data_IF_910316021896
#
_entry.id   IF_910316021896
#
_cell.length_a   1.000
_cell.length_b   1.000
_cell.length_c   1.000
_cell.angle_alpha   90.00
_cell.angle_beta   90.00
_cell.angle_gamma   90.00
#
_symmetry.space_group_name_H-M   'P 1'
#
loop_
_entity.id
_entity.type
_entity.pdbx_description
1 polymer ?
#
# COMPACT_ATOMS: atom_id res chain seq x y z
N UNK A 1 -5.14 10.99 -22.78
CA UNK A 1 -4.17 10.21 -22.12
C UNK A 1 -2.81 9.62 -22.87
N UNK A 2 -1.89 9.88 -23.12
CA UNK A 2 -1.15 9.90 -23.77
C UNK A 2 0.12 8.22 -23.56
N UNK A 3 -0.26 8.41 -22.15
CA UNK A 3 0.16 6.75 -21.14
C UNK A 3 -0.67 6.04 -20.17
N UNK A 4 -0.60 4.72 -20.18
CA UNK A 4 -1.39 4.58 -19.17
C UNK A 4 -0.44 3.27 -18.16
N UNK A 5 -0.80 3.66 -17.12
CA UNK A 5 -0.25 2.95 -16.32
C UNK A 5 -1.15 1.45 -15.57
N UNK A 6 -1.11 0.30 -15.58
CA UNK A 6 -1.77 -0.46 -14.83
C UNK A 6 -1.20 -1.04 -13.29
N UNK A 7 -1.48 -0.93 -11.86
CA UNK A 7 -1.23 -1.37 -11.27
C UNK A 7 -1.66 -2.46 -10.26
N UNK A 8 -0.63 -3.58 -10.29
CA UNK A 8 -1.15 -4.77 -9.37
C UNK A 8 -2.22 -5.66 -10.25
N UNK A 9 -1.96 -5.96 -11.42
CA UNK A 9 -2.96 -6.64 -12.28
C UNK A 9 -2.15 -6.60 -14.02
N UNK A 10 -3.31 -7.81 -14.51
CA UNK A 10 -3.52 -6.94 -15.63
C UNK A 10 -4.00 -6.37 -15.87
N UNK A 11 -3.70 -5.24 -17.63
CA UNK A 11 -4.74 -3.82 -17.60
C UNK A 11 -6.27 -4.69 -18.24
N UNK A 12 -7.27 -4.00 -18.24
CA UNK A 12 -8.73 -4.34 -18.69
C UNK A 12 -8.47 -4.19 -20.29
N UNK A 13 -9.01 -5.26 -21.00
CA UNK A 13 -8.70 -5.16 -22.41
C UNK A 13 -9.36 -3.92 -23.51
N UNK A 14 -10.24 -3.13 -22.56
CA UNK A 14 -10.63 -1.97 -23.44
C UNK A 14 -9.59 -1.12 -22.97
N UNK A 15 -8.83 -1.24 -21.95
CA UNK A 15 -7.76 0.19 -21.92
C UNK A 15 -6.36 -0.93 -22.52
N UNK A 16 -6.21 -1.76 -22.95
CA UNK A 16 -5.06 -2.88 -23.62
C UNK A 16 -5.65 -2.03 -25.07
N UNK A 17 -6.80 -2.32 -25.76
CA UNK A 17 -7.08 -1.96 -27.26
C UNK A 17 -7.12 -0.41 -27.35
N UNK A 18 -7.28 0.68 -26.41
CA UNK A 18 -6.93 1.57 -27.24
C UNK A 18 -5.51 2.28 -27.01
N UNK A 19 -4.58 1.53 -25.77
CA UNK A 19 -2.98 1.87 -25.73
C UNK A 19 -1.92 1.02 -25.89
N UNK A 20 -2.35 0.32 -26.72
CA UNK A 20 -1.31 -0.96 -26.73
C UNK A 20 0.26 -0.26 -26.83
N UNK A 21 0.19 0.47 -27.53
CA UNK A 21 1.92 1.27 -27.27
C UNK A 21 2.00 1.70 -26.18
N UNK A 22 1.11 1.98 -25.43
CA UNK A 22 1.40 3.00 -24.15
C UNK A 22 0.99 2.43 -22.80
N UNK A 23 0.43 1.52 -22.51
CA UNK A 23 0.17 0.75 -21.46
C UNK A 23 1.56 -0.24 -21.19
N UNK A 24 2.09 0.56 -19.36
CA UNK A 24 3.02 0.11 -18.73
C UNK A 24 2.35 -0.86 -17.40
N UNK A 25 2.74 -2.00 -17.18
CA UNK A 25 2.54 -2.44 -16.02
C UNK A 25 3.14 -2.19 -15.00
N UNK A 26 2.24 -1.78 -13.71
CA UNK A 26 3.33 -1.63 -12.50
C UNK A 26 2.93 -2.62 -10.98
N UNK A 27 3.59 -2.55 -10.20
CA UNK A 27 3.04 -2.61 -9.47
C UNK A 27 3.75 -2.21 -8.02
N UNK A 28 3.46 -2.47 -6.70
CA UNK A 28 3.41 -2.39 -5.79
C UNK A 28 4.21 -3.18 -4.82
N UNK A 29 5.39 -2.94 -4.29
CA UNK A 29 6.70 -3.70 -3.33
C UNK A 29 6.37 -3.22 -2.03
N UNK A 30 6.92 -3.85 -1.28
CA UNK A 30 6.90 -3.39 0.14
C UNK A 30 8.50 -2.71 0.10
N UNK A 31 8.95 -2.10 0.69
CA UNK A 31 10.15 -1.51 1.17
C UNK A 31 11.09 -2.54 1.71
N UNK A 32 12.43 -3.23 1.15
CA UNK A 32 13.16 -4.00 1.24
C UNK A 32 13.33 -4.16 2.53
N UNK A 33 14.04 -3.26 3.55
CA UNK A 33 14.21 -2.61 4.92
C UNK A 33 13.27 -3.08 6.01
N UNK A 34 12.46 -2.70 5.31
CA UNK A 34 11.06 -3.13 6.53
C UNK A 34 10.31 -4.06 6.18
N UNK A 35 10.25 -4.90 4.86
CA UNK A 35 10.08 -6.33 4.73
C UNK A 35 11.05 -7.12 5.51
N UNK A 36 12.06 -6.62 5.51
CA UNK A 36 13.04 -7.64 6.44
C UNK A 36 12.74 -7.55 7.96
N UNK A 37 12.26 -6.11 8.64
CA UNK A 37 12.20 -5.67 10.29
C UNK A 37 11.00 -6.45 10.51
N UNK A 38 10.07 -7.12 9.21
CA UNK A 38 8.63 -7.39 9.84
C UNK A 38 8.96 -8.93 9.85
N UNK A 39 9.62 -9.52 9.08
CA UNK A 39 9.39 -10.83 8.20
C UNK A 39 9.35 -11.85 10.24
N UNK A 40 9.03 -12.70 10.05
CA UNK A 40 8.54 -13.77 11.33
C UNK A 40 7.72 -12.48 12.55
N UNK A 41 7.47 -11.54 12.23
CA UNK A 41 6.61 -10.63 13.13
C UNK A 41 5.04 -10.76 13.50
N UNK A 42 4.73 -10.96 14.27
CA UNK A 42 3.25 -10.87 14.29
C UNK A 42 2.63 -9.66 14.19
N UNK A 43 1.68 -9.17 13.39
CA UNK A 43 0.95 -8.18 13.07
C UNK A 43 -0.53 -8.43 13.21
N UNK A 44 -1.26 -6.90 13.59
CA UNK A 44 -2.63 -6.78 13.10
C UNK A 44 -2.49 -5.84 12.59
N UNK A 45 -3.30 -5.64 11.29
CA UNK A 45 -3.25 -5.26 10.22
C UNK A 45 -4.60 -4.42 9.92
N UNK A 46 -5.10 -2.97 9.43
CA UNK A 46 -5.99 -2.92 9.26
C UNK A 46 -6.13 -1.40 8.06
N UNK A 47 -6.58 -1.11 7.33
CA UNK A 47 -6.99 -0.44 6.05
C UNK A 47 -8.10 0.03 5.74
N UNK A 48 -8.24 1.10 5.60
CA UNK A 48 -9.68 2.15 4.75
C UNK A 48 -9.03 2.25 3.57
N UNK A 49 -9.14 1.14 2.58
CA UNK A 49 -8.46 1.17 1.07
C UNK A 49 -9.54 0.62 0.17
N UNK A 50 -9.72 0.65 -1.33
CA UNK A 50 -10.52 0.20 -1.89
C UNK A 50 -9.87 -1.25 -2.06
N UNK A 51 -8.47 -2.01 -1.91
CA UNK A 51 -8.51 -3.42 -2.23
C UNK A 51 -7.52 -3.71 -0.79
N UNK A 52 -7.99 -4.17 0.10
CA UNK A 52 -7.75 -4.72 1.43
C UNK A 52 -7.06 -5.81 1.08
N UNK A 53 -7.27 -6.81 0.24
CA UNK A 53 -6.81 -7.98 -0.13
C UNK A 53 -5.12 -8.05 -0.52
N UNK A 54 -5.01 -6.70 -1.06
CA UNK A 54 -3.77 -6.55 -1.90
C UNK A 54 -2.72 -6.00 -0.69
N UNK A 55 -3.04 -5.33 0.35
CA UNK A 55 -2.19 -4.74 1.66
C UNK A 55 -2.23 -5.94 2.73
N UNK A 56 -3.11 -7.24 2.50
CA UNK A 56 -2.92 -8.41 3.14
C UNK A 56 -1.70 -9.04 2.31
N UNK A 57 -1.87 -9.29 1.28
CA UNK A 57 -1.25 -10.12 0.60
C UNK A 57 0.48 -9.80 0.60
N UNK A 58 0.53 -8.06 0.27
CA UNK A 58 1.82 -8.15 0.49
C UNK A 58 2.67 -8.07 1.99
N UNK A 59 1.72 -7.67 2.77
CA UNK A 59 2.11 -8.85 4.41
C UNK A 59 2.45 -10.45 4.19
N UNK A 60 1.84 -10.80 4.07
CA UNK A 60 1.84 -12.27 4.01
C UNK A 60 3.15 -12.54 2.85
N UNK A 61 3.50 -11.74 1.92
CA UNK A 61 4.54 -11.92 1.26
C UNK A 61 6.14 -11.34 1.95
N UNK A 62 5.72 -10.45 2.58
CA UNK A 62 6.80 -9.86 3.27
C UNK A 62 7.56 -11.09 4.87
N UNK A 63 6.70 -12.43 4.92
CA UNK A 63 6.56 -13.08 6.09
C UNK A 63 6.29 -13.14 6.97
N UNK A 64 5.23 -12.51 7.13
CA UNK A 64 4.91 -12.03 8.33
C UNK A 64 3.77 -12.64 8.93
N UNK A 65 3.59 -13.24 10.67
CA UNK A 65 2.48 -13.51 10.78
C UNK A 65 1.40 -12.57 11.19
N UNK A 66 -0.06 -12.61 10.19
CA UNK A 66 -1.30 -12.03 10.37
C UNK A 66 -2.04 -12.47 11.23
N UNK A 67 -1.82 -11.85 12.31
CA UNK A 67 -2.95 -12.90 13.29
C UNK A 67 -4.64 -12.14 13.51
N UNK A 68 -4.77 -11.01 12.89
CA UNK A 68 -5.58 -10.22 12.45
C UNK A 68 -5.67 -8.89 11.12
N UNK A 69 -6.60 -9.02 10.75
CA UNK A 69 -6.78 -8.26 9.42
C UNK A 69 -8.43 -7.48 9.87
N UNK A 70 -8.51 -5.86 9.77
CA UNK A 70 -9.62 -5.00 9.72
C UNK A 70 -9.57 -4.09 8.54
N UNK A 71 -10.48 -5.17 7.84
CA UNK A 71 -10.62 -3.39 7.05
C UNK A 71 -11.66 -2.55 6.71
N UNK A 72 -11.81 -1.22 6.48
CA UNK A 72 -12.40 -0.19 6.78
C UNK A 72 -13.21 0.00 5.16
N UNK A 73 -14.31 0.63 5.14
CA UNK A 73 -14.31 1.28 3.87
C UNK A 73 -13.37 2.32 3.69
N UNK A 74 -13.20 2.60 2.02
CA UNK A 74 -12.25 3.64 1.31
C UNK A 74 -12.67 5.20 1.95
N UNK A 75 -11.63 5.57 2.03
CA UNK A 75 -11.47 6.54 3.09
C UNK A 75 -11.79 6.65 4.02
N UNK A 76 -11.88 5.80 5.20
CA UNK A 76 -12.46 5.45 6.16
C UNK A 76 -11.91 6.67 7.06
N UNK A 77 -12.54 7.54 8.02
CA UNK A 77 -12.30 8.41 8.91
C UNK A 77 -11.76 8.09 10.19
N UNK A 78 -10.86 7.85 10.40
CA UNK A 78 -10.46 7.21 12.22
C UNK A 78 -10.97 7.99 13.47
N UNK A 79 -11.72 7.57 13.60
CA UNK A 79 -11.54 8.40 15.45
C UNK A 79 -10.69 7.62 16.20
N UNK A 80 -10.43 8.70 16.97
CA UNK A 80 -9.31 8.21 18.31
C UNK A 80 -9.99 7.02 18.79
N UNK A 81 -10.82 6.88 19.01
CA UNK A 81 -11.67 5.37 19.98
C UNK A 81 -11.62 4.47 19.34
N UNK A 82 -11.78 4.86 17.85
CA UNK A 82 -10.73 3.52 17.12
C UNK A 82 -9.64 3.29 17.34
N UNK A 83 -9.07 3.98 17.06
CA UNK A 83 -7.68 4.22 17.00
C UNK A 83 -7.02 3.55 18.13
N UNK A 84 -7.32 3.81 19.47
CA UNK A 84 -7.01 3.38 20.63
C UNK A 84 -7.71 1.93 20.66
N UNK A 85 -8.79 1.55 20.37
CA UNK A 85 -9.14 -0.03 20.80
C UNK A 85 -8.10 -0.89 19.62
N UNK A 86 -7.64 -0.15 18.52
CA UNK A 86 -6.83 -0.97 17.61
C UNK A 86 -5.42 -1.22 18.28
N UNK A 87 -4.85 -0.31 18.61
CA UNK A 87 -3.58 -0.29 19.56
C UNK A 87 -3.25 -1.43 20.39
N UNK A 88 -4.54 -1.20 21.33
CA UNK A 88 -5.30 -2.17 22.65
C UNK A 88 -4.97 -3.57 22.07
N UNK A 89 -5.85 -3.91 21.25
CA UNK A 89 -6.34 -5.42 20.53
C UNK A 89 -4.93 -5.81 20.14
N UNK A 90 -3.93 -4.96 19.68
CA UNK A 90 -3.08 -5.33 18.55
C UNK A 90 -1.87 -5.74 19.79
N UNK A 91 -1.82 -4.98 20.83
CA UNK A 91 -0.81 -5.29 22.21
C UNK A 91 -1.24 -6.07 23.27
N UNK A 92 -2.39 -6.68 23.26
CA UNK A 92 -3.28 -7.83 23.63
C UNK A 92 -2.97 -9.30 23.20
N UNK A 93 -2.78 -9.22 21.77
CA UNK A 93 -2.12 -10.20 21.12
C UNK A 93 -0.76 -10.54 20.96
N UNK A 94 -0.21 -9.66 21.40
CA UNK A 94 1.21 -9.72 21.23
C UNK A 94 1.66 -8.95 19.82
N UNK A 95 1.28 -8.37 19.19
CA UNK A 95 0.83 -8.31 17.96
C UNK A 95 1.72 -6.94 17.39
N UNK A 96 2.02 -6.38 16.38
CA UNK A 96 2.54 -5.16 16.10
C UNK A 96 1.12 -4.61 15.22
N UNK A 97 0.54 -3.65 15.48
CA UNK A 97 -0.72 -2.53 14.59
C UNK A 97 0.33 -2.31 13.65
N UNK A 98 -0.15 -2.19 12.44
CA UNK A 98 0.11 -2.12 10.93
C UNK A 98 -0.84 -1.42 10.10
N UNK A 99 -0.02 -0.38 9.07
CA UNK A 99 -1.32 0.37 8.79
C UNK A 99 -1.08 0.61 7.34
N UNK A 100 -1.65 1.15 6.03
CA UNK A 100 -1.16 1.94 5.17
C UNK A 100 -0.39 2.84 5.13
N UNK A 101 0.30 3.44 4.36
CA UNK A 101 0.95 5.01 4.33
C UNK A 101 -0.10 6.28 4.34
N UNK A 102 -1.00 6.03 3.22
CA UNK A 102 -2.39 6.77 2.96
C UNK A 102 -3.21 6.65 4.50
N UNK A 103 -3.41 5.83 4.88
CA UNK A 103 -4.20 5.70 6.28
C UNK A 103 -3.57 6.14 7.46
N UNK A 104 -1.96 5.81 7.63
CA UNK A 104 -1.36 6.73 8.72
C UNK A 104 -1.55 8.17 8.57
N UNK A 105 -1.48 8.75 7.29
CA UNK A 105 -1.79 9.65 7.27
C UNK A 105 -3.02 10.44 7.82
N UNK A 106 -4.09 9.87 7.74
CA UNK A 106 -4.94 10.46 8.47
C UNK A 106 -5.38 9.98 9.72
N UNK A 107 -4.18 9.08 10.36
CA UNK A 107 -4.59 8.63 11.56
C UNK A 107 -3.38 9.56 12.23
N UNK A 108 -2.40 10.30 11.70
CA UNK A 108 -1.33 11.48 12.49
C UNK A 108 -2.58 12.25 12.88
N UNK A 109 -3.60 13.18 11.46
CA UNK A 109 -4.61 13.96 11.94
C UNK A 109 -5.26 13.89 12.73
N UNK A 110 -5.71 12.47 13.29
CA UNK A 110 -6.63 12.17 14.36
C UNK A 110 -6.26 12.11 15.73
N UNK A 111 -4.85 11.42 15.71
CA UNK A 111 -4.44 10.63 16.99
C UNK A 111 -3.10 11.14 16.07
N UNK A 112 -2.17 11.73 16.43
CA UNK A 112 -0.61 11.74 16.56
C UNK A 112 0.21 11.12 17.57
N UNK A 113 -0.10 11.31 18.66
CA UNK A 113 0.38 10.92 20.06
C UNK A 113 0.39 9.16 19.67
N UNK A 114 -0.44 8.59 19.26
CA UNK A 114 -0.97 7.13 18.91
C UNK A 114 -0.62 6.84 17.45
N UNK A 115 -0.55 7.43 16.92
CA UNK A 115 0.40 7.21 14.87
C UNK A 115 1.72 6.54 15.30
N UNK A 116 2.56 6.95 16.53
CA UNK A 116 3.88 6.57 16.98
C UNK A 116 3.82 5.31 17.27
N UNK A 117 2.69 4.54 17.58
CA UNK A 117 2.92 3.32 17.87
C UNK A 117 1.99 2.51 16.88
N UNK A 118 2.12 2.96 15.42
CA UNK A 118 1.54 2.11 14.42
C UNK A 118 2.74 1.76 13.26
N UNK A 119 2.71 0.79 13.08
CA UNK A 119 3.77 0.87 11.88
C UNK A 119 3.22 0.95 10.56
N UNK A 120 4.11 1.49 9.94
CA UNK A 120 3.48 2.08 8.18
C UNK A 120 3.93 1.02 7.20
N UNK A 121 3.75 0.33 6.28
CA UNK A 121 4.14 -0.65 5.66
C UNK A 121 4.26 0.37 4.27
N UNK A 122 5.43 0.65 3.92
CA UNK A 122 5.81 1.97 2.55
C UNK A 122 5.96 0.74 1.06
N UNK A 123 5.27 1.13 0.33
CA UNK A 123 5.23 0.62 -0.76
C UNK A 123 6.45 1.29 -1.92
N UNK A 124 6.61 0.77 -2.79
CA UNK A 124 7.16 1.52 -3.95
C UNK A 124 7.30 0.72 -5.33
N UNK A 125 6.50 2.13 -6.19
CA UNK A 125 6.09 1.76 -7.15
C UNK A 125 6.52 0.91 -8.25
N UNK A 126 7.12 -0.37 -8.96
CA UNK A 126 7.86 -0.92 -9.25
C UNK A 126 7.36 -0.89 -10.96
N UNK A 127 7.96 -0.50 -11.95
CA UNK A 127 7.56 -0.45 -13.53
C UNK A 127 7.77 -1.79 -13.97
N UNK A 128 7.56 -2.76 -15.00
CA UNK A 128 7.93 -4.00 -15.86
C UNK A 128 8.58 -3.19 -16.89
N UNK A 129 8.87 -2.22 -17.18
CA UNK A 129 9.70 -1.85 -18.34
C UNK A 129 10.40 -0.46 -17.82
N UNK A 130 10.78 -0.49 -16.80
CA UNK A 130 11.34 0.83 -16.28
C UNK A 130 12.48 1.88 -17.13
N UNK A 131 13.12 0.96 -17.99
CA UNK A 131 14.28 2.08 -19.13
C UNK A 131 13.04 2.73 -20.19
N UNK A 132 12.09 1.75 -20.60
CA UNK A 132 11.27 1.86 -21.61
C UNK A 132 10.47 3.63 -21.14
N UNK A 133 9.71 3.43 -19.85
CA UNK A 133 8.87 4.79 -19.18
C UNK A 133 10.17 5.77 -19.43
N UNK A 134 10.82 5.42 -18.65
CA UNK A 134 12.12 6.80 -18.90
C UNK A 134 12.60 7.38 -20.16
N UNK A 135 12.47 6.62 -20.97
CA UNK A 135 12.47 7.16 -22.44
C UNK A 135 11.50 7.56 -22.59
N UNK A 136 10.02 7.14 -22.43
CA UNK A 136 8.92 7.79 -22.95
C UNK A 136 8.73 9.38 -22.54
N UNK A 137 9.20 9.27 -21.13
CA UNK A 137 8.99 10.63 -20.14
C UNK A 137 10.38 11.47 -20.85
N UNK A 138 11.34 10.88 -21.32
CA UNK A 138 12.01 11.83 -21.32
C UNK A 138 12.37 12.60 -23.02
N UNK A 139 11.18 11.66 -23.72
CA UNK A 139 10.76 12.38 -25.45
C UNK A 139 9.56 13.26 -24.98
N UNK A 140 8.29 12.99 -24.23
CA UNK A 140 7.42 13.94 -23.46
C UNK A 140 8.03 15.21 -23.35
N UNK A 141 9.10 15.17 -22.36
CA UNK A 141 9.21 16.42 -21.30
C UNK A 141 10.44 17.29 -22.55
N UNK A 142 11.11 16.65 -23.52
CA UNK A 142 11.62 17.34 -24.32
C UNK A 142 10.77 18.08 -26.09
N UNK A 143 9.29 17.27 -25.71
CA UNK A 143 8.28 17.82 -26.75
C UNK A 143 7.59 18.89 -26.77
N UNK A 144 7.50 18.65 -24.89
CA UNK A 144 6.71 20.22 -24.28
C UNK A 144 7.78 21.07 -24.11
#
# INVERSE_FOLDING_TARGET
>A
VDLCVVVGGQAPQSITQNFKERVMSARLVPDAGMADALKGRAVHAFCGIGRPQKFEQTLRDCGVKLIRSDAYPDHHMFSRIEIERLVAEARRAHALPITTAKDHVRIVAAAPDLADKIAVLPVTLVFDHEDHMREILKTRLRAG
#
